data_IF_855494992724
#
_entry.id   IF_855494992724
#
_cell.length_a   1.000
_cell.length_b   1.000
_cell.length_c   1.000
_cell.angle_alpha   90.00
_cell.angle_beta   90.00
_cell.angle_gamma   90.00
#
_symmetry.space_group_name_H-M   'P 1'
#
loop_
_entity.id
_entity.type
_entity.pdbx_description
1 polymer ?
#
# COMPACT_ATOMS: atom_id res chain seq x y z
N UNK A 1 11.07 3.74 14.03
CA UNK A 1 9.28 3.39 13.64
C UNK A 1 8.99 4.59 12.92
N UNK A 2 7.46 4.59 12.18
CA UNK A 2 7.06 5.52 11.49
C UNK A 2 5.25 5.33 12.04
N UNK A 3 5.09 6.97 12.67
CA UNK A 3 4.24 7.35 13.11
C UNK A 3 2.69 6.20 11.98
N UNK A 4 1.88 5.74 12.01
CA UNK A 4 0.83 5.42 11.45
C UNK A 4 -0.56 5.48 12.09
N UNK A 5 -1.66 5.98 11.68
CA UNK A 5 -2.59 5.72 12.36
C UNK A 5 -3.65 5.00 11.04
N UNK A 6 -4.57 4.07 11.37
CA UNK A 6 -5.59 3.10 10.96
C UNK A 6 -6.69 3.83 11.20
N UNK A 7 -7.61 3.69 9.93
CA UNK A 7 -9.26 4.00 10.18
C UNK A 7 -9.94 2.89 9.87
N UNK A 8 -11.12 2.68 10.02
CA UNK A 8 -11.57 1.41 9.95
C UNK A 8 -13.15 1.74 10.17
N UNK A 9 -14.10 1.42 9.43
CA UNK A 9 -15.35 1.37 10.00
C UNK A 9 -15.93 -0.16 10.60
N UNK A 10 -15.22 -0.93 10.59
CA UNK A 10 -15.44 -2.04 11.19
C UNK A 10 -14.82 -2.10 12.32
N UNK A 11 -15.75 -2.61 13.24
CA UNK A 11 -15.33 -2.85 14.96
C UNK A 11 -14.92 -3.45 14.95
N UNK A 12 -14.67 -4.64 14.58
CA UNK A 12 -13.90 -5.74 15.33
C UNK A 12 -12.40 -5.47 14.85
N UNK A 13 -12.14 -4.89 13.60
CA UNK A 13 -10.99 -4.49 13.63
C UNK A 13 -10.05 -3.49 14.26
N UNK A 14 -10.83 -2.68 14.95
CA UNK A 14 -10.66 -1.11 15.63
C UNK A 14 -10.42 -2.43 16.77
N UNK A 15 -10.69 -2.93 17.69
CA UNK A 15 -10.46 -3.86 18.63
C UNK A 15 -8.97 -4.72 18.36
N UNK A 16 -9.26 -5.34 17.52
CA UNK A 16 -8.23 -5.84 17.25
C UNK A 16 -6.67 -5.27 16.96
N UNK A 17 -6.33 -3.90 16.30
CA UNK A 17 -5.28 -3.49 16.20
C UNK A 17 -5.32 -2.49 17.00
N UNK A 18 -6.31 -2.31 18.09
CA UNK A 18 -5.84 -1.47 19.48
C UNK A 18 -5.60 -2.68 20.47
N UNK A 19 -5.37 -3.69 20.58
CA UNK A 19 -4.76 -4.62 21.24
C UNK A 19 -3.43 -5.09 20.95
N UNK A 20 -3.60 -4.99 19.26
CA UNK A 20 -1.74 -4.69 19.18
C UNK A 20 -1.45 -3.45 19.19
N UNK A 21 -1.61 -2.79 20.04
CA UNK A 21 -0.75 -1.16 20.12
C UNK A 21 -0.93 -0.07 18.88
N UNK A 22 -1.82 -0.64 18.49
CA UNK A 22 -1.77 0.21 16.82
C UNK A 22 -2.56 1.66 17.18
N UNK A 23 -2.39 2.40 16.68
CA UNK A 23 -3.54 3.93 16.43
C UNK A 23 -4.73 3.58 15.65
N UNK A 24 -6.15 3.26 16.34
CA UNK A 24 -7.07 2.73 15.20
C UNK A 24 -8.19 4.11 15.89
N UNK A 25 -8.93 4.44 14.65
CA UNK A 25 -9.63 5.84 14.70
C UNK A 25 -11.68 4.54 14.40
N UNK A 26 -12.06 4.62 14.90
CA UNK A 26 -13.21 3.87 14.28
C UNK A 26 -14.17 5.02 13.52
N UNK A 27 -14.71 5.13 12.20
CA UNK A 27 -15.44 5.84 11.01
C UNK A 27 -14.78 5.75 9.95
N UNK A 28 -16.04 6.12 9.48
CA UNK A 28 -15.72 6.58 7.90
C UNK A 28 -14.70 7.52 7.32
N UNK A 29 -13.72 7.32 6.78
CA UNK A 29 -12.97 7.97 6.28
C UNK A 29 -12.86 8.93 5.23
N UNK A 30 -14.24 8.99 4.67
CA UNK A 30 -14.91 10.38 4.69
C UNK A 30 -15.83 10.83 5.11
N UNK A 31 -16.04 10.63 6.46
CA UNK A 31 -16.73 11.63 7.24
C UNK A 31 -15.82 13.29 7.40
N UNK A 32 -16.94 14.18 8.17
CA UNK A 32 -16.29 14.98 8.44
C UNK A 32 -15.85 14.56 10.15
N UNK A 33 -16.01 14.36 10.90
CA UNK A 33 -15.74 13.71 12.30
C UNK A 33 -14.78 13.19 12.10
N UNK A 34 -14.09 12.02 11.62
CA UNK A 34 -12.98 11.97 11.10
C UNK A 34 -12.42 12.56 10.67
N UNK A 35 -12.34 13.97 10.00
CA UNK A 35 -11.49 14.93 9.43
C UNK A 35 -11.39 15.74 10.67
N UNK A 36 -11.89 16.10 11.44
CA UNK A 36 -11.99 16.93 12.56
C UNK A 36 -11.25 16.24 13.92
N UNK A 37 -11.57 14.39 14.30
CA UNK A 37 -11.04 13.65 15.53
C UNK A 37 -9.71 13.76 15.44
N UNK A 38 -9.40 12.96 14.06
CA UNK A 38 -8.36 12.48 13.59
C UNK A 38 -7.12 13.32 13.63
N UNK A 39 -5.74 13.20 14.42
CA UNK A 39 -4.40 14.31 14.22
C UNK A 39 -4.10 13.41 13.06
N UNK A 40 -4.06 14.23 11.75
CA UNK A 40 -3.12 14.06 10.81
C UNK A 40 -1.49 14.79 11.37
N UNK A 41 -1.47 15.41 12.44
CA UNK A 41 0.02 15.87 12.26
C UNK A 41 1.00 14.81 12.22
N UNK A 42 1.85 15.03 11.47
CA UNK A 42 2.85 14.33 11.46
C UNK A 42 2.73 13.16 10.48
N UNK A 43 1.66 12.87 9.82
CA UNK A 43 1.09 11.88 8.83
C UNK A 43 1.49 12.42 7.61
N UNK A 44 2.21 12.41 7.08
CA UNK A 44 2.78 12.86 5.62
C UNK A 44 1.86 12.25 3.84
N UNK A 45 0.78 11.03 4.36
CA UNK A 45 1.00 10.26 3.70
C UNK A 45 -0.64 9.66 3.87
N UNK A 46 -1.46 9.43 3.05
CA UNK A 46 -2.52 8.27 2.90
C UNK A 46 -2.52 7.38 2.27
N UNK A 47 -2.74 5.90 2.51
CA UNK A 47 -3.03 4.74 1.86
C UNK A 47 -4.28 4.18 1.53
N UNK A 48 -4.93 4.35 0.84
CA UNK A 48 -6.46 3.88 0.61
C UNK A 48 -6.66 2.12 0.24
N UNK A 49 -6.29 1.67 1.66
CA UNK A 49 -6.28 0.39 1.22
C UNK A 49 -7.86 -1.11 1.39
N UNK A 50 -8.44 0.10 1.52
CA UNK A 50 -10.03 -0.94 1.53
C UNK A 50 -10.70 -1.57 0.72
N UNK A 51 -11.37 -2.51 0.85
CA UNK A 51 -11.98 -3.59 -0.05
C UNK A 51 -13.03 -3.21 -1.01
N UNK A 52 -13.37 -1.68 -0.85
CA UNK A 52 -14.14 -1.02 -1.41
C UNK A 52 -13.64 0.00 -2.25
N UNK A 53 -13.23 -0.27 -3.99
CA UNK A 53 -12.84 0.68 -4.86
C UNK A 53 -13.45 2.40 -4.71
N UNK A 54 -14.74 2.06 -4.63
CA UNK A 54 -15.58 3.47 -4.16
C UNK A 54 -15.11 4.24 -3.38
N UNK A 55 -14.70 3.72 -1.87
CA UNK A 55 -13.94 4.89 -0.88
C UNK A 55 -12.78 4.80 -1.11
N UNK A 56 -11.95 4.01 -1.64
CA UNK A 56 -10.47 4.26 -2.36
C UNK A 56 -10.60 5.46 -2.85
N UNK A 57 -11.51 5.59 -4.42
CA UNK A 57 -11.23 6.50 -5.27
C UNK A 57 -11.89 7.97 -4.27
N UNK A 58 -12.97 8.00 -3.81
CA UNK A 58 -13.28 9.04 -2.60
C UNK A 58 -12.65 9.64 -1.81
N UNK A 59 -11.70 8.95 -1.70
CA UNK A 59 -10.31 9.16 -0.49
C UNK A 59 -9.61 9.78 -1.48
N UNK A 60 -8.86 9.19 -2.41
CA UNK A 60 -7.88 9.73 -3.45
C UNK A 60 -8.37 11.13 -3.97
N UNK A 61 -9.84 11.67 -3.77
CA UNK A 61 -10.14 13.14 -4.17
C UNK A 61 -10.08 13.52 -3.19
N UNK A 62 -10.34 13.53 -1.93
CA UNK A 62 -10.54 14.34 -0.43
C UNK A 62 -9.52 14.46 0.20
N UNK A 63 -8.40 13.72 0.33
CA UNK A 63 -7.40 13.76 1.44
C UNK A 63 -6.09 14.48 0.25
N UNK A 64 -6.53 15.02 -0.80
CA UNK A 64 -4.85 16.02 -1.44
C UNK A 64 -5.24 17.23 -0.50
N UNK A 65 -6.26 17.89 -0.27
CA UNK A 65 -6.11 19.02 0.40
C UNK A 65 -5.60 18.55 2.01
N UNK A 66 -5.35 17.80 2.17
CA UNK A 66 -4.93 17.37 3.90
C UNK A 66 -3.39 16.80 3.40
N UNK A 67 -2.92 16.35 2.54
CA UNK A 67 -1.48 15.59 2.59
C UNK A 67 -1.31 15.77 1.40
N UNK A 68 -1.42 16.95 0.19
CA UNK A 68 -0.95 17.13 -1.06
C UNK A 68 -1.44 15.69 -2.02
N UNK A 69 -1.74 16.12 -3.13
CA UNK A 69 -2.06 15.44 -4.28
C UNK A 69 -0.56 13.91 -4.48
N UNK A 70 0.44 14.15 -4.41
CA UNK A 70 1.55 13.29 -4.74
C UNK A 70 2.17 12.35 -3.46
N UNK A 71 1.28 12.49 -2.24
CA UNK A 71 0.69 11.75 -0.46
C UNK A 71 -0.09 10.98 -0.60
N UNK A 72 -1.15 11.12 -1.39
CA UNK A 72 -2.44 10.07 -1.20
C UNK A 72 -1.72 9.16 -2.75
N UNK A 73 -2.18 7.49 -1.70
CA UNK A 73 -1.93 6.45 -2.65
C UNK A 73 -3.27 5.46 -2.41
N UNK A 74 -3.80 4.54 -3.50
CA UNK A 74 -4.83 4.11 -3.19
C UNK A 74 -4.30 2.83 -4.36
N UNK A 75 -5.13 1.59 -3.77
CA UNK A 75 -5.08 0.03 -4.63
C UNK A 75 -5.71 0.11 -6.18
N UNK A 76 -5.08 -0.82 -6.74
CA UNK A 76 -5.50 -0.57 -8.27
C UNK A 76 -7.13 -1.50 -7.71
N UNK A 77 -8.04 -0.98 -9.03
CA UNK A 77 -9.10 -1.59 -9.25
C UNK A 77 -9.53 -3.49 -9.76
N UNK A 78 -8.48 -3.69 -10.19
CA UNK A 78 -8.27 -5.05 -10.78
C UNK A 78 -9.06 -5.27 -12.38
N UNK A 79 -9.25 -4.25 -12.97
CA UNK A 79 -9.54 -4.39 -14.32
C UNK A 79 -8.54 -4.64 -14.99
N UNK A 80 -8.66 -5.54 -16.19
CA UNK A 80 -6.95 -5.50 -16.99
C UNK A 80 -6.70 -4.56 -17.33
N UNK A 81 -7.33 -3.79 -17.73
CA UNK A 81 -6.76 -2.31 -18.75
C UNK A 81 -6.71 -1.29 -17.30
N UNK A 82 -6.05 -1.59 -16.25
CA UNK A 82 -5.35 -0.18 -15.34
C UNK A 82 -4.41 0.70 -16.00
N UNK A 83 -3.92 -0.13 -16.43
CA UNK A 83 -2.91 0.40 -17.69
C UNK A 83 -3.33 1.46 -18.91
N UNK A 84 -4.28 1.34 -19.16
CA UNK A 84 -5.13 2.20 -20.31
C UNK A 84 -6.07 2.82 -19.66
N UNK A 85 -6.71 2.69 -18.92
CA UNK A 85 -7.51 3.33 -18.03
C UNK A 85 -6.36 4.35 -17.03
N UNK A 86 -5.39 4.28 -16.65
CA UNK A 86 -4.38 4.78 -16.33
C UNK A 86 -4.03 6.41 -17.65
N UNK A 87 -4.00 5.77 -18.17
CA UNK A 87 -3.12 6.75 -19.90
C UNK A 87 -4.65 7.33 -19.88
N UNK A 88 -6.21 6.89 -19.69
CA UNK A 88 -7.09 7.52 -20.23
C UNK A 88 -7.98 8.25 -19.29
N UNK A 89 -7.62 8.78 -18.36
CA UNK A 89 -8.25 9.88 -17.51
C UNK A 89 -7.23 10.43 -16.91
N UNK A 90 -7.15 11.98 -16.94
CA UNK A 90 -6.29 12.71 -16.51
C UNK A 90 -5.47 12.53 -15.22
N UNK A 91 -4.10 12.78 -15.01
CA UNK A 91 -3.38 12.76 -13.56
C UNK A 91 -3.58 13.53 -12.83
N UNK A 92 -4.66 14.21 -12.74
CA UNK A 92 -4.81 15.36 -11.60
C UNK A 92 -6.40 14.70 -11.10
N UNK A 93 -6.99 13.61 -11.70
CA UNK A 93 -8.22 12.73 -11.28
C UNK A 93 -7.85 11.97 -10.25
N UNK A 94 -6.88 11.14 -9.79
CA UNK A 94 -6.67 9.99 -9.02
C UNK A 94 -5.34 10.16 -8.02
N UNK A 95 -5.54 9.50 -7.24
CA UNK A 95 -4.14 8.99 -6.26
C UNK A 95 -3.24 8.21 -7.04
N UNK A 96 -2.14 8.05 -6.59
CA UNK A 96 -1.09 7.04 -7.06
C UNK A 96 -1.05 5.53 -6.65
N UNK A 97 -1.50 4.55 -7.66
CA UNK A 97 -1.47 2.76 -7.42
C UNK A 97 -0.58 3.00 -6.58
N UNK A 98 -1.11 1.87 -5.60
CA UNK A 98 -0.12 1.01 -4.42
C UNK A 98 0.45 -0.01 -4.99
N UNK A 99 1.89 -0.43 -4.95
CA UNK A 99 2.60 -1.72 -5.29
C UNK A 99 2.74 -2.27 -6.52
N UNK A 100 1.54 -2.22 -7.57
CA UNK A 100 2.03 -2.46 -8.74
C UNK A 100 0.30 -2.51 -9.48
N UNK A 101 0.42 -2.78 -10.93
CA UNK A 101 -0.99 -2.40 -11.72
C UNK A 101 -2.29 -3.69 -10.93
N UNK A 102 -1.86 -4.63 -10.64
CA UNK A 102 -2.26 -5.80 -10.14
C UNK A 102 -2.67 -6.05 -8.87
N UNK A 103 -1.66 -5.13 -8.37
CA UNK A 103 -2.08 -5.64 -6.61
C UNK A 103 -2.93 -4.71 -6.25
N UNK A 104 -4.29 -5.47 -6.40
CA UNK A 104 -5.53 -5.35 -5.85
C UNK A 104 -5.61 -5.63 -4.60
N UNK A 105 -6.67 -5.47 -3.45
CA UNK A 105 -7.34 -5.72 -2.50
C UNK A 105 -7.11 -6.83 -2.25
N UNK A 106 -8.10 -8.19 -3.10
CA UNK A 106 -8.63 -8.66 -3.40
C UNK A 106 -7.04 -10.09 -3.60
N UNK A 107 -6.10 -9.56 -4.38
CA UNK A 107 -5.13 -10.46 -4.53
C UNK A 107 -3.95 -10.07 -3.22
N UNK A 108 -3.62 -8.90 -2.76
CA UNK A 108 -3.50 -9.02 -1.65
C UNK A 108 -3.66 -10.42 -0.39
N UNK A 109 -5.20 -10.29 -0.41
CA UNK A 109 -5.62 -10.75 0.93
C UNK A 109 -5.71 -12.40 0.51
N UNK A 110 -5.85 -12.75 -0.66
CA UNK A 110 -5.50 -13.81 -1.35
C UNK A 110 -3.95 -14.59 -0.97
N UNK A 111 -2.73 -13.61 -0.91
CA UNK A 111 -1.54 -13.95 -0.59
C UNK A 111 -1.55 -13.87 0.39
N UNK A 112 -2.01 -13.27 1.21
CA UNK A 112 -2.28 -13.42 3.00
C UNK A 112 -2.74 -14.84 3.59
N UNK A 113 -3.78 -15.22 2.81
CA UNK A 113 -4.53 -16.22 3.04
C UNK A 113 -3.51 -17.11 2.83
N UNK A 114 -3.06 -17.46 2.19
CA UNK A 114 -1.97 -18.36 1.31
C UNK A 114 -0.58 -18.25 1.95
N UNK A 115 -0.56 -17.63 3.05
CA UNK A 115 0.58 -18.10 4.09
C UNK A 115 2.09 -16.78 3.43
N UNK A 116 1.18 -15.50 3.00
CA UNK A 116 1.94 -14.38 2.43
C UNK A 116 2.89 -13.79 4.05
N UNK A 117 3.99 -13.34 4.31
CA UNK A 117 4.41 -12.88 5.18
C UNK A 117 5.21 -11.67 4.74
N UNK A 118 5.22 -10.06 5.89
CA UNK A 118 5.70 -9.20 5.94
C UNK A 118 7.21 -9.41 6.25
N UNK A 119 8.13 -9.06 5.42
CA UNK A 119 9.59 -9.50 5.24
C UNK A 119 10.28 -8.01 5.37
N UNK A 120 11.13 -7.90 5.94
CA UNK A 120 12.13 -6.44 5.73
C UNK A 120 13.48 -7.20 5.25
N UNK A 121 14.09 -6.94 4.10
CA UNK A 121 14.95 -7.24 3.69
C UNK A 121 16.02 -6.52 3.29
N UNK A 122 17.61 -6.34 4.11
CA UNK A 122 17.96 -5.29 4.28
C UNK A 122 18.84 -4.91 2.76
N UNK A 123 19.09 -4.08 1.63
CA UNK A 123 19.91 -4.36 0.69
C UNK A 123 21.66 -3.87 0.71
N UNK A 124 22.41 -4.81 0.87
CA UNK A 124 23.65 -4.42 1.08
C UNK A 124 24.63 -4.94 -0.77
N UNK A 125 26.04 -4.38 -0.43
CA UNK A 125 26.98 -4.47 -1.76
C UNK A 125 26.79 -5.88 -2.45
N UNK A 126 26.80 -7.06 -1.22
CA UNK A 126 26.94 -8.24 -1.45
C UNK A 126 25.35 -8.71 -1.52
N UNK A 127 24.31 -8.14 -1.25
CA UNK A 127 22.80 -8.48 -1.98
C UNK A 127 22.19 -7.36 -2.27
N UNK A 128 22.69 -7.09 -3.56
CA UNK A 128 21.71 -6.54 -4.34
C UNK A 128 20.20 -6.54 -4.11
N UNK A 129 19.48 -5.37 -5.38
CA UNK A 129 18.51 -5.32 -5.56
C UNK A 129 18.25 -6.41 -6.67
N UNK A 130 18.82 -7.04 -7.15
CA UNK A 130 19.37 -7.92 -8.22
C UNK A 130 18.93 -9.23 -7.89
N UNK A 131 19.60 -9.56 -6.64
CA UNK A 131 19.74 -10.73 -6.01
C UNK A 131 18.08 -10.91 -5.10
N UNK A 132 18.01 -9.82 -4.36
CA UNK A 132 16.52 -9.84 -3.86
C UNK A 132 15.23 -10.31 -5.01
N UNK A 133 15.40 -9.80 -6.34
CA UNK A 133 14.77 -10.03 -7.45
C UNK A 133 14.76 -12.11 -7.91
N UNK A 134 16.00 -12.06 -7.92
CA UNK A 134 16.40 -13.48 -8.55
C UNK A 134 15.59 -14.10 -7.36
N UNK A 135 16.01 -14.27 -5.38
CA UNK A 135 15.55 -14.44 -4.72
C UNK A 135 14.20 -14.97 -4.04
N UNK A 136 13.20 -13.97 -4.86
CA UNK A 136 12.13 -13.87 -4.46
C UNK A 136 10.93 -14.04 -5.96
N UNK A 137 11.66 -13.19 -6.73
CA UNK A 137 10.92 -12.98 -8.09
C UNK A 137 9.23 -12.88 -8.23
N UNK A 138 8.37 -13.60 -8.61
CA UNK A 138 6.70 -12.49 -8.32
C UNK A 138 6.21 -13.45 -7.10
N UNK A 139 7.02 -14.36 -6.01
CA UNK A 139 6.50 -14.36 -4.99
C UNK A 139 6.36 -12.87 -3.69
N UNK A 140 7.25 -12.22 -4.36
CA UNK A 140 7.42 -10.80 -3.11
C UNK A 140 6.68 -10.12 -4.08
N UNK A 141 5.74 -9.17 -3.37
CA UNK A 141 5.23 -7.83 -3.47
C UNK A 141 6.22 -6.41 -3.27
N UNK A 142 6.81 -5.96 -3.71
CA UNK A 142 7.87 -4.87 -2.75
C UNK A 142 6.59 -3.45 -2.41
N UNK A 143 6.39 -3.35 -0.94
CA UNK A 143 5.67 -2.44 -0.78
C UNK A 143 6.22 -1.19 -0.49
N UNK A 144 7.31 -1.36 0.44
CA UNK A 144 8.09 0.12 0.97
C UNK A 144 9.65 -0.04 0.90
N UNK A 145 10.37 0.83 0.25
CA UNK A 145 11.60 1.07 0.36
C UNK A 145 11.85 2.01 1.99
N UNK A 146 12.77 1.64 2.54
CA UNK A 146 13.23 2.62 3.69
C UNK A 146 14.85 2.93 3.80
N UNK A 147 15.24 3.97 3.80
CA UNK A 147 16.36 4.51 3.42
C UNK A 147 17.13 4.71 5.14
N UNK A 148 18.92 4.78 4.61
CA UNK A 148 19.48 5.31 5.88
C UNK A 148 19.30 6.49 6.74
N UNK A 149 18.97 7.56 6.20
CA UNK A 149 18.36 8.18 6.64
C UNK A 149 16.32 8.27 7.70
N UNK A 150 15.86 6.75 7.11
CA UNK A 150 14.58 6.41 7.99
C UNK A 150 13.59 6.88 7.17
N UNK A 151 14.07 7.77 5.87
CA UNK A 151 12.77 7.80 5.08
C UNK A 151 11.94 6.57 4.49
N UNK A 152 10.61 6.91 4.23
CA UNK A 152 9.88 5.92 3.87
C UNK A 152 9.78 6.49 1.71
N UNK A 153 9.80 5.61 1.03
CA UNK A 153 9.22 5.55 -0.22
C UNK A 153 8.52 4.56 0.03
N UNK A 154 7.16 4.62 -1.07
CA UNK A 154 6.20 3.77 -1.48
C UNK A 154 6.16 3.06 -2.80
N UNK A 155 6.47 1.83 -3.23
CA UNK A 155 6.32 1.10 -4.31
C UNK A 155 5.03 1.58 -4.88
N UNK A 156 5.29 2.20 -6.03
CA UNK A 156 4.09 2.42 -6.85
C UNK A 156 3.72 1.84 -8.28
N UNK A 157 2.54 1.75 -9.04
CA UNK A 157 2.38 1.17 -10.13
C UNK A 157 3.04 1.71 -11.09
N UNK A 158 3.32 3.05 -11.20
CA UNK A 158 3.63 3.94 -11.95
C UNK A 158 5.04 4.68 -12.34
N UNK A 159 5.72 4.69 -11.28
CA UNK A 159 6.92 5.10 -10.16
C UNK A 159 7.17 4.66 -9.53
N UNK A 160 7.84 3.23 -9.51
CA UNK A 160 8.10 3.03 -8.29
C UNK A 160 10.24 3.00 -8.31
N UNK A 161 10.34 3.12 -6.78
CA UNK A 161 11.62 3.95 -6.67
C UNK A 161 12.37 2.56 -6.87
N UNK A 162 13.64 2.75 -7.05
CA UNK A 162 14.75 2.19 -7.59
C UNK A 162 15.39 2.18 -6.64
N UNK A 163 15.60 0.36 -5.35
CA UNK A 163 16.34 0.07 -4.55
C UNK A 163 17.73 0.37 -4.44
N UNK A 164 18.91 1.16 -3.46
CA UNK A 164 19.88 0.68 -3.87
C UNK A 164 20.61 0.24 -1.84
N UNK A 165 21.84 -0.50 -2.16
CA UNK A 165 22.68 -0.97 -1.11
C UNK A 165 22.80 0.14 -0.08
N UNK A 166 22.66 -0.17 1.12
CA UNK A 166 22.50 0.59 2.58
C UNK A 166 20.80 0.86 2.54
N UNK A 167 19.51 0.75 2.15
CA UNK A 167 18.55 0.43 2.04
C UNK A 167 17.49 -0.91 2.55
N UNK A 168 16.34 -1.01 3.17
CA UNK A 168 15.64 -2.32 3.50
C UNK A 168 14.64 -2.08 2.79
N UNK A 169 13.98 -2.78 1.80
CA UNK A 169 13.28 -3.44 1.50
C UNK A 169 11.52 -4.23 2.27
N UNK A 170 10.62 -3.30 2.38
CA UNK A 170 9.50 -4.28 3.06
C UNK A 170 8.60 -4.30 1.96
N UNK A 171 8.29 -5.86 2.04
CA UNK A 171 7.58 -6.93 0.52
C UNK A 171 6.83 -7.97 1.62
N UNK A 172 5.71 -8.38 0.96
CA UNK A 172 5.01 -9.40 1.41
C UNK A 172 5.39 -10.29 0.64
N UNK A 173 5.73 -11.37 1.58
CA UNK A 173 6.77 -12.63 0.67
C UNK A 173 5.74 -13.72 0.97
N UNK A 174 5.24 -14.54 -0.02
CA UNK A 174 4.84 -15.89 -0.19
C UNK A 174 5.87 -16.93 0.46
N UNK A 175 6.01 -17.20 1.80
CA UNK A 175 7.07 -18.22 2.22
C UNK A 175 6.94 -19.88 2.09
N UNK A 176 5.25 -20.43 2.03
CA UNK A 176 4.57 -21.50 2.27
C UNK A 176 3.49 -21.63 1.57
N UNK A 177 3.27 -21.29 -0.01
CA UNK A 177 1.45 -21.34 -0.87
C UNK A 177 1.94 -21.24 -2.14
N UNK A 178 0.94 -21.41 -2.83
CA UNK A 178 0.88 -21.30 -4.46
C UNK A 178 0.59 -20.05 -5.16
N UNK A 179 1.40 -18.99 -5.25
CA UNK A 179 0.97 -17.34 -6.03
C UNK A 179 -0.35 -17.90 -6.60
N UNK A 180 -1.61 -16.94 -5.85
CA UNK A 180 -2.81 -16.50 -6.63
C UNK A 180 -2.71 -15.98 -7.87
N UNK A 181 -3.65 -16.51 -8.73
CA UNK A 181 -3.74 -15.85 -10.01
C UNK A 181 -4.39 -14.47 -10.06
N UNK A 182 -3.48 -13.87 -10.75
CA UNK A 182 -4.02 -12.59 -10.56
C UNK A 182 -5.04 -11.72 -10.82
N UNK A 183 -6.02 -13.00 -11.30
CA UNK A 183 -7.80 -12.57 -11.93
C UNK A 183 -7.81 -12.57 -13.26
N UNK A 184 -7.50 -13.44 -14.00
CA UNK A 184 -7.58 -13.04 -15.74
C UNK A 184 -8.96 -13.19 -16.08
N UNK A 185 -9.80 -13.97 -14.91
CA UNK A 185 -11.56 -14.29 -15.33
C UNK A 185 -12.15 -13.33 -14.35
N UNK A 186 -12.99 -12.26 -15.71
CA UNK A 186 -14.02 -12.08 -15.82
C UNK A 186 -14.60 -10.88 -16.73
#
# INVERSE_FOLDING_TARGET
GFRVVLIDTNWQNIVAGQLEGLDMHHGDALSEEVMEECEFDGIGRLLAVTSNNEVNSLAALRFPEVFGRAAVYQLPFGSKNVIENLQQKPSHLRGRFLFGAQTTYRYLLEQWQNGAEVKATSLTQKFTYQDWQNMYGDRAIPLFLVTERHELSIFTAEDPPLPRSGQTIISLVLTNGVIADNGSDL
#
